data_IF_920768587312
#
_entry.id   IF_920768587312
#
_cell.length_a   1.000
_cell.length_b   1.000
_cell.length_c   1.000
_cell.angle_alpha   90.00
_cell.angle_beta   90.00
_cell.angle_gamma   90.00
#
_symmetry.space_group_name_H-M   'P 1'
#
loop_
_entity.id
_entity.type
_entity.pdbx_description
1 polymer ?
#
# COMPACT_ATOMS: atom_id res chain seq x y z
N UNK A 1 68.94 11.78 -72.12
CA UNK A 1 67.79 12.27 -71.35
C UNK A 1 66.96 10.87 -71.02
N UNK A 2 67.18 11.34 -69.19
CA UNK A 2 65.99 10.32 -69.24
C UNK A 2 65.58 10.92 -68.32
N UNK A 3 64.09 10.91 -68.40
CA UNK A 3 62.53 11.80 -67.14
C UNK A 3 62.90 10.72 -65.95
N UNK A 4 62.84 11.04 -65.21
CA UNK A 4 62.48 10.50 -63.73
C UNK A 4 60.93 10.79 -63.85
N UNK A 5 60.20 9.86 -63.15
CA UNK A 5 58.58 10.59 -62.67
C UNK A 5 58.78 10.81 -61.09
N UNK A 6 58.00 11.78 -60.53
CA UNK A 6 57.60 12.37 -59.32
C UNK A 6 56.62 11.76 -59.20
N UNK A 7 56.47 10.82 -58.34
CA UNK A 7 55.84 9.72 -57.31
C UNK A 7 55.53 10.87 -56.19
N UNK A 8 53.98 11.77 -55.86
CA UNK A 8 53.00 12.21 -55.40
C UNK A 8 52.48 11.39 -54.48
N UNK A 9 53.12 11.56 -53.09
CA UNK A 9 52.50 10.55 -51.96
C UNK A 9 51.12 11.19 -51.71
N UNK A 10 50.10 11.10 -51.65
CA UNK A 10 48.88 11.77 -50.99
C UNK A 10 49.04 10.86 -49.46
N UNK A 11 48.97 11.50 -48.40
CA UNK A 11 48.76 11.14 -47.43
C UNK A 11 47.61 11.37 -47.12
N UNK A 12 46.57 10.22 -46.84
CA UNK A 12 45.29 10.38 -46.39
C UNK A 12 45.01 10.24 -44.63
N UNK A 13 45.53 11.68 -44.14
CA UNK A 13 45.55 11.73 -42.83
C UNK A 13 43.77 11.26 -42.25
N UNK A 14 43.39 10.17 -42.08
CA UNK A 14 42.42 9.51 -41.28
C UNK A 14 42.15 10.45 -39.87
N UNK A 15 41.34 11.19 -39.79
CA UNK A 15 40.58 12.29 -38.42
C UNK A 15 39.68 11.03 -38.30
N UNK A 16 40.05 10.07 -37.00
CA UNK A 16 39.59 9.65 -36.13
C UNK A 16 38.89 10.84 -35.33
N UNK A 17 37.47 11.21 -35.87
CA UNK A 17 36.67 11.77 -35.19
C UNK A 17 36.31 10.86 -33.93
N UNK A 18 36.46 11.26 -32.34
CA UNK A 18 36.11 10.56 -31.32
C UNK A 18 34.56 11.06 -30.84
N UNK A 19 34.11 11.08 -31.91
CA UNK A 19 32.84 11.47 -30.48
C UNK A 19 32.65 10.74 -29.27
N UNK A 20 32.90 11.21 -28.41
CA UNK A 20 32.36 11.83 -27.50
C UNK A 20 30.95 11.63 -26.93
N UNK A 21 30.06 10.52 -26.94
CA UNK A 21 29.23 10.50 -26.22
C UNK A 21 29.06 11.04 -24.92
N UNK A 22 28.62 12.34 -24.69
CA UNK A 22 28.42 12.93 -23.36
C UNK A 22 27.03 12.24 -23.30
N UNK A 23 26.61 10.65 -22.40
CA UNK A 23 25.69 10.03 -22.33
C UNK A 23 25.60 11.18 -21.17
N UNK A 24 25.03 12.77 -20.98
CA UNK A 24 24.26 12.78 -20.10
C UNK A 24 23.38 12.21 -19.27
N UNK A 25 23.49 11.05 -18.06
CA UNK A 25 22.60 10.75 -17.32
C UNK A 25 21.66 11.16 -17.00
N UNK A 26 20.45 11.09 -18.04
CA UNK A 26 19.03 12.03 -18.07
C UNK A 26 18.01 11.62 -16.96
N UNK A 27 18.51 12.50 -16.04
CA UNK A 27 18.08 12.56 -14.78
C UNK A 27 16.50 13.20 -14.77
N UNK A 28 16.26 13.52 -16.20
CA UNK A 28 14.51 13.11 -16.28
C UNK A 28 13.34 12.63 -15.45
N UNK A 29 13.23 13.30 -14.22
CA UNK A 29 11.99 12.98 -13.95
C UNK A 29 11.98 12.67 -12.30
N UNK A 30 13.29 12.30 -11.84
CA UNK A 30 13.84 11.99 -10.56
C UNK A 30 13.42 12.99 -9.84
N UNK A 31 12.79 13.06 -8.93
CA UNK A 31 13.10 14.03 -7.74
C UNK A 31 12.70 13.17 -6.39
N UNK A 32 13.88 14.32 -5.54
CA UNK A 32 14.13 14.28 -4.18
C UNK A 32 13.49 15.01 -3.15
N UNK A 33 13.02 14.27 -1.82
CA UNK A 33 12.49 14.55 -0.93
C UNK A 33 13.40 14.50 0.51
N UNK A 34 13.27 15.07 1.32
CA UNK A 34 13.86 15.78 2.55
C UNK A 34 13.05 16.00 3.67
N UNK A 35 13.26 15.93 4.50
CA UNK A 35 12.58 16.31 5.74
C UNK A 35 11.98 17.79 5.64
N UNK A 36 12.85 18.99 4.83
CA UNK A 36 12.48 20.16 4.68
C UNK A 36 11.42 20.47 3.17
N UNK A 37 11.40 19.52 2.36
CA UNK A 37 10.54 19.73 1.55
C UNK A 37 9.38 18.46 1.37
N UNK A 38 9.84 17.43 2.01
CA UNK A 38 8.30 16.53 2.22
C UNK A 38 7.25 17.11 2.55
N UNK A 39 6.19 16.36 1.68
CA UNK A 39 4.50 16.54 2.42
C UNK A 39 4.21 15.89 3.67
N UNK A 40 3.97 16.77 4.65
CA UNK A 40 3.29 16.28 5.98
C UNK A 40 2.46 14.60 6.17
N UNK A 41 3.22 13.96 6.87
CA UNK A 41 2.65 13.01 7.06
C UNK A 41 1.33 13.05 7.78
N UNK A 42 0.39 12.33 7.27
CA UNK A 42 -0.83 12.25 8.04
C UNK A 42 -1.38 11.37 9.48
N UNK A 43 -0.42 10.33 8.97
CA UNK A 43 0.13 8.79 9.81
C UNK A 43 -2.41 8.46 9.77
N UNK A 44 -2.80 8.86 8.90
CA UNK A 44 -4.35 7.82 8.48
C UNK A 44 -3.88 6.23 7.68
N UNK A 45 -2.61 6.36 7.00
CA UNK A 45 -2.10 4.84 6.27
C UNK A 45 -1.03 4.72 6.43
N UNK A 46 -0.79 3.51 6.20
CA UNK A 46 0.81 2.85 6.32
C UNK A 46 1.55 3.46 5.20
N UNK A 47 3.02 2.59 5.24
CA UNK A 47 3.79 2.92 4.01
C UNK A 47 2.70 2.51 3.21
N UNK A 48 2.93 2.91 1.98
CA UNK A 48 2.31 2.83 0.85
C UNK A 48 2.69 3.52 -0.38
N UNK A 49 2.38 3.51 -1.77
CA UNK A 49 2.57 4.24 -2.66
C UNK A 49 2.54 5.81 -2.68
N UNK A 50 0.96 5.78 -2.14
CA UNK A 50 0.84 7.44 -1.70
C UNK A 50 1.34 8.47 -0.77
N UNK A 51 1.77 7.40 0.16
CA UNK A 51 2.87 8.06 1.36
C UNK A 51 4.20 8.62 1.30
N UNK A 52 4.95 7.72 0.64
CA UNK A 52 6.12 8.13 0.22
C UNK A 52 6.92 9.05 0.33
N UNK A 53 6.72 9.97 -0.14
CA UNK A 53 6.98 11.48 -0.50
C UNK A 53 6.74 12.50 0.64
N UNK A 54 5.73 11.76 1.65
CA UNK A 54 5.65 11.99 3.32
C UNK A 54 5.99 11.44 4.34
N UNK A 55 7.28 10.25 4.11
CA UNK A 55 7.91 9.56 4.63
C UNK A 55 8.91 9.79 5.25
N UNK A 56 10.36 11.11 4.87
CA UNK A 56 10.98 11.88 5.33
C UNK A 56 11.29 12.31 6.63
N UNK A 57 11.98 11.55 7.57
CA UNK A 57 12.14 12.06 9.11
C UNK A 57 11.16 11.25 9.74
N UNK A 58 10.15 10.17 9.23
CA UNK A 58 9.24 9.37 9.74
C UNK A 58 10.27 8.18 10.42
N UNK A 59 10.00 7.26 11.36
CA UNK A 59 10.40 5.79 11.82
C UNK A 59 9.44 5.32 11.09
N UNK A 60 9.85 4.32 10.31
CA UNK A 60 9.80 2.80 10.29
C UNK A 60 10.14 1.58 10.98
N UNK A 61 9.23 0.96 11.63
CA UNK A 61 9.88 -0.38 11.77
C UNK A 61 9.59 -1.59 10.80
N UNK A 62 10.51 -2.48 10.25
CA UNK A 62 10.04 -2.98 9.44
C UNK A 62 10.46 -5.01 10.32
N UNK A 63 9.03 -4.69 9.93
CA UNK A 63 7.91 -5.69 10.49
C UNK A 63 8.50 -7.61 9.99
N UNK A 64 8.80 -7.60 8.45
CA UNK A 64 9.11 -8.46 7.41
C UNK A 64 8.17 -8.74 6.98
N UNK A 65 7.48 -9.83 6.55
CA UNK A 65 6.67 -10.68 5.36
C UNK A 65 6.10 -11.95 6.33
N UNK A 66 5.05 -11.77 6.69
CA UNK A 66 4.82 -13.14 7.41
C UNK A 66 4.94 -14.99 6.26
N UNK A 67 5.09 -15.67 6.84
CA UNK A 67 5.97 -16.91 6.19
C UNK A 67 6.74 -16.60 5.54
N UNK A 68 7.56 -15.65 5.62
CA UNK A 68 8.92 -15.39 5.11
C UNK A 68 10.20 -16.83 5.58
N UNK A 69 9.71 -17.60 4.36
CA UNK A 69 10.34 -19.18 4.17
C UNK A 69 11.88 -18.70 3.51
N UNK A 70 12.54 -17.73 3.66
CA UNK A 70 13.75 -17.53 2.72
C UNK A 70 14.67 -17.26 3.23
N UNK A 71 14.22 -16.41 4.45
CA UNK A 71 15.23 -15.58 5.36
C UNK A 71 16.32 -14.68 4.78
N UNK A 72 15.93 -14.17 3.64
CA UNK A 72 16.43 -13.21 2.69
C UNK A 72 15.94 -12.12 1.81
N UNK A 73 15.91 -11.12 1.63
CA UNK A 73 15.98 -10.12 0.93
C UNK A 73 16.71 -9.58 -0.30
N UNK A 74 15.83 -9.55 -1.49
CA UNK A 74 16.64 -8.72 -2.56
C UNK A 74 16.34 -7.37 -2.64
N UNK A 75 15.97 -6.13 -1.51
CA UNK A 75 15.31 -5.08 -1.94
C UNK A 75 16.03 -4.00 -0.93
N UNK A 76 17.30 -4.36 -0.47
CA UNK A 76 18.39 -3.31 0.54
C UNK A 76 19.52 -3.41 -0.16
N UNK A 77 20.40 -1.82 -0.65
CA UNK A 77 21.25 -1.62 -1.62
C UNK A 77 22.37 -0.60 -0.73
N UNK A 78 23.26 -0.73 -0.94
CA UNK A 78 24.44 0.38 -0.60
C UNK A 78 24.48 1.69 -1.57
N UNK A 79 23.42 1.70 -2.56
CA UNK A 79 23.69 2.98 -3.54
C UNK A 79 22.42 3.28 -3.94
N UNK A 80 22.01 4.74 -4.68
CA UNK A 80 20.56 4.39 -4.99
C UNK A 80 20.51 4.17 -6.12
N UNK A 81 19.63 2.76 -6.24
CA UNK A 81 19.62 1.98 -7.39
C UNK A 81 18.30 2.58 -8.28
N UNK A 82 18.12 4.24 -8.66
CA UNK A 82 17.48 4.73 -8.79
C UNK A 82 18.14 5.83 -10.27
N UNK A 83 19.45 5.92 -9.78
CA UNK A 83 20.87 7.23 -10.22
C UNK A 83 21.53 6.53 -11.18
N UNK A 84 22.16 5.16 -10.75
CA UNK A 84 23.11 4.16 -11.97
C UNK A 84 22.28 2.69 -11.41
N UNK A 85 23.80 1.77 -12.58
CA UNK A 85 22.99 0.77 -12.86
C UNK A 85 24.08 -0.17 -11.47
N UNK A 86 25.01 0.42 -10.70
CA UNK A 86 25.47 -0.23 -9.45
C UNK A 86 24.65 -0.27 -8.95
N UNK A 87 23.79 -1.68 -8.47
CA UNK A 87 22.92 -2.54 -7.13
C UNK A 87 23.72 -3.24 -6.06
N UNK A 88 24.95 -3.26 -5.63
CA UNK A 88 25.45 -3.68 -4.82
C UNK A 88 24.56 -3.76 -3.90
N UNK A 89 24.06 -5.23 -3.03
CA UNK A 89 23.12 -5.08 -2.17
C UNK A 89 24.00 -5.05 -0.91
N UNK A 90 23.38 -4.35 0.12
CA UNK A 90 23.12 -4.37 1.58
C UNK A 90 23.48 -5.64 2.27
N UNK A 91 24.99 -5.52 2.56
CA UNK A 91 25.46 -6.62 3.62
C UNK A 91 24.88 -7.95 3.55
N UNK A 92 25.52 -8.27 1.75
CA UNK A 92 25.12 -9.56 0.77
C UNK A 92 25.81 -11.06 1.59
N UNK A 93 25.30 -11.40 1.59
CA UNK A 93 25.67 -13.03 2.23
C UNK A 93 25.93 -13.99 0.27
N UNK A 94 25.54 -13.24 -0.33
CA UNK A 94 25.46 -14.21 -1.55
C UNK A 94 25.29 -12.62 -2.62
N UNK A 95 25.72 -12.99 -3.97
CA UNK A 95 26.08 -11.45 -5.03
C UNK A 95 24.48 -10.73 -4.84
N UNK A 96 23.35 -11.03 -3.87
CA UNK A 96 21.87 -10.73 -4.62
C UNK A 96 20.95 -10.36 -3.58
N UNK A 97 21.56 -10.91 -2.17
CA UNK A 97 20.29 -10.80 -1.11
C UNK A 97 20.87 -10.64 0.06
N UNK A 98 20.60 -9.78 1.13
CA UNK A 98 20.58 -9.37 2.15
C UNK A 98 19.45 -10.60 3.48
N UNK A 99 20.25 -11.22 4.16
CA UNK A 99 19.69 -11.74 5.10
C UNK A 99 18.86 -11.23 5.72
N UNK A 100 17.75 -11.77 6.17
CA UNK A 100 16.38 -11.05 7.08
C UNK A 100 16.81 -10.84 8.30
N UNK A 101 17.76 -11.36 9.42
CA UNK A 101 18.19 -11.19 10.60
C UNK A 101 19.13 -9.70 10.89
N UNK A 102 19.30 -9.06 9.28
CA UNK A 102 20.33 -8.28 9.46
C UNK A 102 19.17 -7.00 9.27
N UNK A 103 18.29 -6.78 8.87
CA UNK A 103 17.28 -6.22 8.37
C UNK A 103 15.63 -6.08 8.97
N UNK A 104 15.30 -7.71 9.67
CA UNK A 104 13.94 -7.53 9.91
C UNK A 104 13.89 -6.88 11.61
N UNK A 105 12.71 -6.54 12.30
CA UNK A 105 12.94 -6.82 13.54
C UNK A 105 13.28 -5.29 14.07
N UNK A 106 14.04 -4.05 13.36
CA UNK A 106 14.40 -3.02 13.20
C UNK A 106 13.79 -1.80 13.03
N UNK A 107 14.07 -0.77 14.18
CA UNK A 107 14.11 0.14 13.66
C UNK A 107 14.67 1.27 12.45
N UNK A 108 14.12 2.15 11.42
CA UNK A 108 14.59 2.82 10.84
C UNK A 108 14.18 4.23 10.36
N UNK A 109 14.72 5.60 10.35
CA UNK A 109 14.44 6.54 10.06
C UNK A 109 14.75 6.49 8.68
N UNK A 110 13.70 7.29 8.25
CA UNK A 110 13.81 7.65 6.53
C UNK A 110 14.34 9.14 6.05
N UNK A 111 15.86 9.37 6.24
CA UNK A 111 16.55 10.31 5.77
C UNK A 111 15.99 11.14 4.59
N UNK A 112 15.76 10.11 3.27
CA UNK A 112 15.38 10.99 1.95
C UNK A 112 14.76 9.60 1.51
N UNK A 113 13.74 10.18 -0.23
CA UNK A 113 12.82 9.37 -0.30
C UNK A 113 12.92 10.10 -1.85
N UNK A 114 13.20 9.12 -2.93
CA UNK A 114 13.63 9.66 -4.19
C UNK A 114 12.04 9.19 -5.57
N UNK A 115 11.87 9.92 -6.00
CA UNK A 115 10.60 9.11 -7.05
C UNK A 115 10.98 9.16 -7.98
N UNK A 116 10.41 8.10 -9.12
CA UNK A 116 10.92 8.29 -10.56
C UNK A 116 9.70 8.04 -11.17
N UNK A 117 9.31 9.51 -12.06
CA UNK A 117 7.94 8.94 -12.97
C UNK A 117 8.25 8.63 -14.42
N UNK A 118 8.58 8.18 -15.27
CA UNK A 118 8.70 8.20 -16.81
C UNK A 118 7.67 7.22 -17.29
N UNK A 119 7.85 6.97 -18.45
CA UNK A 119 6.65 6.38 -18.88
C UNK A 119 6.71 4.87 -19.28
N UNK A 120 7.78 4.20 -18.32
CA UNK A 120 7.73 2.66 -18.64
C UNK A 120 7.82 2.36 -16.83
N UNK A 121 8.47 3.45 -15.81
CA UNK A 121 8.67 2.83 -14.56
C UNK A 121 8.26 3.46 -13.79
N UNK A 122 7.56 3.43 -12.89
CA UNK A 122 6.64 4.09 -11.76
C UNK A 122 8.39 3.27 -10.36
N UNK A 123 8.90 4.13 -9.82
CA UNK A 123 10.57 3.76 -9.18
C UNK A 123 10.31 4.72 -7.81
N UNK A 124 10.47 4.03 -6.91
CA UNK A 124 11.01 4.79 -5.51
C UNK A 124 11.99 4.33 -4.58
N UNK A 125 12.60 5.13 -4.14
CA UNK A 125 14.03 4.53 -3.26
C UNK A 125 13.59 5.49 -1.87
N UNK A 126 13.86 4.69 -0.64
CA UNK A 126 13.87 5.08 0.26
C UNK A 126 15.81 5.03 0.52
N UNK A 127 16.11 6.35 1.24
CA UNK A 127 17.49 5.87 2.02
C UNK A 127 17.00 5.84 3.27
N UNK A 128 17.38 4.55 4.05
CA UNK A 128 17.29 4.09 5.60
C UNK A 128 18.07 4.41 6.70
N UNK A 129 18.24 4.81 7.48
CA UNK A 129 19.14 5.03 9.01
C UNK A 129 18.36 4.31 9.93
N UNK A 130 19.49 2.83 10.02
CA UNK A 130 19.12 2.25 11.11
C UNK A 130 19.45 3.03 12.69
N UNK A 131 18.27 2.81 13.42
CA UNK A 131 18.42 3.57 14.66
C UNK A 131 19.26 3.10 15.54
N UNK A 132 19.90 2.18 15.77
CA UNK A 132 21.01 1.15 16.39
C UNK A 132 22.18 1.44 16.02
N UNK A 133 22.19 1.45 14.95
CA UNK A 133 23.79 1.19 14.88
C UNK A 133 24.45 2.71 13.93
N UNK A 134 23.12 3.60 13.42
CA UNK A 134 23.66 4.78 12.06
C UNK A 134 23.85 3.91 10.70
N UNK A 135 23.64 2.82 10.96
CA UNK A 135 24.35 2.07 9.14
C UNK A 135 22.89 2.67 8.17
N UNK A 136 23.59 3.35 7.35
CA UNK A 136 22.39 3.86 6.05
C UNK A 136 22.20 2.47 5.09
N UNK A 137 21.21 2.35 4.33
CA UNK A 137 21.15 1.44 3.51
C UNK A 137 19.56 2.00 2.37
N UNK A 138 20.01 1.91 0.96
CA UNK A 138 18.21 2.14 0.34
C UNK A 138 17.73 1.18 -0.18
N UNK A 139 16.48 1.34 -0.01
CA UNK A 139 15.35 0.17 0.11
C UNK A 139 14.73 0.75 -0.99
N UNK A 140 14.02 -0.56 -1.81
CA UNK A 140 13.23 -0.60 -2.92
C UNK A 140 12.06 -1.48 -2.22
N UNK A 141 10.43 -0.16 -1.63
CA UNK A 141 9.54 -0.59 -1.01
C UNK A 141 8.74 -1.48 -2.08
N UNK A 142 8.73 -1.19 -3.56
CA UNK A 142 7.95 -2.35 -4.48
C UNK A 142 8.49 -3.34 -4.28
N UNK A 143 9.59 -3.87 -3.86
CA UNK A 143 9.88 -5.92 -3.72
C UNK A 143 9.16 -6.21 -2.54
N UNK A 144 8.90 -5.46 -1.59
CA UNK A 144 8.33 -6.26 -0.37
C UNK A 144 7.14 -4.89 0.25
N UNK A 145 6.14 -4.99 -0.55
CA UNK A 145 4.83 -4.12 0.05
C UNK A 145 4.53 -4.58 1.23
N UNK A 146 3.90 -3.63 1.82
CA UNK A 146 3.52 -4.39 3.28
C UNK A 146 4.46 -4.71 4.36
N UNK A 147 5.28 -4.86 3.93
CA UNK A 147 7.09 -5.07 5.21
C UNK A 147 7.17 -4.23 6.64
N UNK A 148 6.53 -2.89 6.24
CA UNK A 148 7.16 -1.98 6.89
C UNK A 148 6.21 -1.51 7.73
N UNK A 149 6.07 -0.53 9.03
CA UNK A 149 4.79 -0.17 9.28
C UNK A 149 5.43 1.32 9.87
N UNK A 150 4.84 2.37 9.60
CA UNK A 150 5.31 3.64 10.26
C UNK A 150 4.96 3.98 11.01
N UNK A 151 5.52 4.29 12.66
CA UNK A 151 5.44 5.27 13.86
C UNK A 151 4.39 5.43 13.91
N UNK A 152 4.47 6.45 13.44
CA UNK A 152 3.55 7.76 13.62
C UNK A 152 2.13 7.46 13.25
N UNK A 153 2.05 5.88 12.10
CA UNK A 153 0.45 5.34 11.75
C UNK A 153 0.15 4.52 13.02
N UNK A 154 1.08 3.83 13.51
CA UNK A 154 0.78 2.48 14.72
C UNK A 154 0.74 3.30 15.90
N UNK A 155 1.08 4.76 15.99
CA UNK A 155 0.38 5.20 17.51
C UNK A 155 -0.84 5.97 17.03
N UNK A 156 -0.93 6.42 15.76
CA UNK A 156 -2.22 6.56 15.68
C UNK A 156 -3.57 5.53 15.69
N UNK A 157 -3.71 4.37 15.69
CA UNK A 157 -4.24 3.24 15.71
C UNK A 157 -4.67 2.98 17.32
N UNK A 158 -3.94 3.73 17.97
CA UNK A 158 -4.10 3.73 19.80
C UNK A 158 -5.42 4.40 20.11
N UNK A 159 -5.73 5.05 19.00
CA UNK A 159 -6.96 5.61 19.40
C UNK A 159 -7.91 4.81 19.07
N UNK A 160 -7.88 3.49 18.79
CA UNK A 160 -9.00 2.65 18.82
C UNK A 160 -9.24 1.81 19.93
N UNK A 161 -8.30 1.90 20.63
CA UNK A 161 -8.03 0.90 21.99
C UNK A 161 -9.34 1.28 23.09
N UNK A 162 -10.01 0.42 23.30
CA UNK A 162 -11.65 1.06 24.14
C UNK A 162 -12.91 0.86 23.39
N UNK A 163 -12.38 0.90 22.04
CA UNK A 163 -13.47 0.75 21.01
C UNK A 163 -14.41 -0.68 20.93
N UNK A 164 -15.40 -0.58 20.61
CA UNK A 164 -16.69 -1.55 20.56
C UNK A 164 -16.47 -1.34 18.78
N UNK A 165 -16.36 -3.08 18.69
CA UNK A 165 -16.98 -3.28 17.23
C UNK A 165 -17.39 -4.78 16.74
N UNK A 166 -18.13 -4.75 15.98
CA UNK A 166 -18.77 -5.93 15.20
C UNK A 166 -18.00 -6.93 14.17
N UNK A 167 -18.17 -8.18 13.94
CA UNK A 167 -17.75 -9.00 13.22
C UNK A 167 -18.16 -8.98 12.15
N UNK A 168 -17.95 -8.82 10.97
CA UNK A 168 -18.49 -9.27 9.70
C UNK A 168 -18.74 -10.62 8.89
N UNK A 169 -18.70 -11.42 10.16
CA UNK A 169 -18.47 -12.73 9.78
C UNK A 169 -17.73 -13.87 8.75
N UNK A 170 -16.45 -13.29 9.20
CA UNK A 170 -15.50 -13.82 7.93
C UNK A 170 -14.30 -14.32 8.73
N UNK A 171 -14.01 -14.82 8.22
CA UNK A 171 -12.44 -15.67 8.82
C UNK A 171 -11.09 -14.73 9.49
N UNK A 172 -11.23 -15.07 10.65
CA UNK A 172 -10.13 -13.89 11.36
C UNK A 172 -8.99 -15.21 11.78
N UNK A 173 -7.81 -14.31 11.95
CA UNK A 173 -6.93 -15.12 12.92
C UNK A 173 -6.47 -14.76 14.03
N UNK A 174 -6.83 -15.44 15.39
CA UNK A 174 -6.55 -15.58 16.73
C UNK A 174 -5.60 -15.47 17.20
N UNK A 175 -4.76 -14.53 18.35
CA UNK A 175 -3.59 -14.27 18.47
C UNK A 175 -2.62 -15.18 18.54
N UNK A 176 -2.89 -16.98 18.99
CA UNK A 176 -2.40 -18.07 19.03
C UNK A 176 -2.33 -18.99 17.50
N UNK A 177 -3.07 -17.78 16.64
CA UNK A 177 -2.50 -17.99 14.81
C UNK A 177 -3.46 -19.21 14.29
N UNK A 178 -4.63 -19.58 15.21
CA UNK A 178 -5.62 -20.22 14.75
C UNK A 178 -6.81 -19.29 13.85
N UNK A 179 -7.42 -19.85 12.83
CA UNK A 179 -8.39 -19.70 12.18
C UNK A 179 -9.68 -19.35 12.80
N UNK A 180 -10.17 -18.57 12.73
CA UNK A 180 -11.99 -19.04 13.07
C UNK A 180 -12.92 -18.01 12.29
N UNK A 181 -14.06 -17.98 12.48
CA UNK A 181 -15.43 -17.57 12.03
C UNK A 181 -16.04 -17.18 12.83
N UNK A 182 -15.90 -15.70 13.56
CA UNK A 182 -17.08 -15.09 14.40
C UNK A 182 -18.38 -15.15 13.71
N UNK A 183 -19.58 -15.35 14.91
CA UNK A 183 -20.75 -15.21 14.44
C UNK A 183 -20.71 -13.56 14.08
N UNK A 184 -21.35 -13.40 12.83
CA UNK A 184 -21.89 -11.87 11.93
C UNK A 184 -22.64 -10.89 13.30
N UNK A 185 -22.40 -9.98 13.71
CA UNK A 185 -22.59 -8.87 14.21
C UNK A 185 -21.81 -9.26 16.01
N UNK A 186 -21.30 -10.55 15.98
CA UNK A 186 -20.28 -10.12 17.63
C UNK A 186 -19.59 -9.52 17.91
N UNK A 187 -19.73 -9.10 18.94
CA UNK A 187 -18.75 -8.19 19.52
C UNK A 187 -17.72 -8.08 19.91
N UNK A 188 -16.45 -7.38 19.89
CA UNK A 188 -15.01 -7.56 19.96
C UNK A 188 -14.86 -6.03 20.45
N UNK A 189 -13.77 -6.09 21.11
CA UNK A 189 -13.46 -4.73 22.35
C UNK A 189 -11.70 -4.48 21.26
N UNK A 190 -11.46 -3.73 21.34
CA UNK A 190 -10.19 -3.40 21.05
C UNK A 190 -9.53 -3.23 22.40
N UNK A 191 -8.03 -4.00 22.34
CA UNK A 191 -8.00 -3.90 23.74
C UNK A 191 -6.48 -3.61 23.83
N UNK A 192 -5.81 -3.96 22.64
CA UNK A 192 -4.54 -3.54 22.68
C UNK A 192 -4.02 -2.76 20.72
N UNK A 193 -2.80 -2.23 20.31
CA UNK A 193 -2.38 -2.67 19.05
C UNK A 193 -1.34 -3.62 19.25
N UNK A 194 -0.96 -4.18 17.63
CA UNK A 194 0.09 -4.77 18.28
C UNK A 194 0.93 -4.39 16.90
N UNK A 195 1.91 -4.75 17.25
CA UNK A 195 3.32 -4.89 16.24
C UNK A 195 4.34 -6.13 16.12
N UNK A 196 4.08 -6.73 15.87
CA UNK A 196 5.18 -7.72 15.61
C UNK A 196 6.00 -8.31 14.48
N UNK A 197 7.20 -9.28 14.44
CA UNK A 197 7.92 -9.84 13.43
C UNK A 197 6.80 -10.52 12.75
N UNK A 198 7.21 -10.35 11.13
CA UNK A 198 6.57 -11.49 10.12
C UNK A 198 5.14 -11.53 10.55
N UNK A 199 4.34 -10.36 10.42
CA UNK A 199 3.12 -9.91 10.11
C UNK A 199 2.67 -9.42 9.08
N UNK A 200 1.89 -9.01 8.83
CA UNK A 200 0.94 -8.13 7.58
C UNK A 200 1.15 -6.67 7.92
N UNK A 201 2.04 -6.38 9.41
CA UNK A 201 1.61 -5.00 9.62
C UNK A 201 1.36 -4.77 11.08
N UNK A 202 0.68 -3.22 11.67
CA UNK A 202 0.38 -3.54 12.78
C UNK A 202 -1.48 -3.44 12.83
N UNK A 203 -1.48 -4.53 13.68
CA UNK A 203 -3.11 -4.78 13.97
C UNK A 203 -3.49 -4.30 15.16
N UNK A 204 -5.18 -4.50 15.31
CA UNK A 204 -5.24 -4.05 16.57
C UNK A 204 -5.62 -5.57 17.37
N UNK A 205 -5.39 -5.83 18.62
CA UNK A 205 -5.96 -7.00 19.55
C UNK A 205 -7.32 -6.57 19.96
N UNK A 206 -8.30 -7.57 19.31
CA UNK A 206 -9.58 -7.19 19.80
C UNK A 206 -9.84 -8.89 20.50
N UNK A 207 -10.90 -8.59 21.65
CA UNK A 207 -11.26 -9.45 22.99
C UNK A 207 -13.16 -9.29 22.57
N UNK A 208 -13.06 -10.83 22.23
CA UNK A 208 -14.38 -11.28 22.10
C UNK A 208 -15.10 -11.34 23.97
N UNK A 209 -16.46 -11.70 23.64
CA UNK A 209 -17.11 -11.69 25.07
C UNK A 209 -16.87 -13.36 26.01
N UNK A 210 -16.37 -13.91 25.04
CA UNK A 210 -15.54 -15.68 25.67
C UNK A 210 -14.51 -15.01 25.75
N UNK A 211 -13.32 -14.11 25.65
CA UNK A 211 -12.41 -13.92 26.11
C UNK A 211 -11.23 -14.32 24.50
N UNK A 212 -11.84 -14.68 23.77
CA UNK A 212 -10.77 -14.86 22.17
C UNK A 212 -10.24 -14.00 22.09
N UNK A 213 -9.67 -14.00 21.87
CA UNK A 213 -8.04 -13.09 21.19
C UNK A 213 -8.12 -13.09 19.84
N UNK A 214 -8.25 -11.84 18.77
CA UNK A 214 -8.18 -11.77 17.38
C UNK A 214 -7.69 -10.81 17.02
N UNK A 215 -6.64 -10.90 16.00
CA UNK A 215 -5.87 -9.88 14.96
C UNK A 215 -6.74 -9.04 14.20
N UNK A 216 -7.55 -8.31 13.90
CA UNK A 216 -7.61 -7.28 13.26
C UNK A 216 -7.07 -6.67 12.66
N UNK A 217 -7.04 -6.29 11.35
CA UNK A 217 -5.75 -5.48 10.77
C UNK A 217 -6.94 -4.01 9.94
N UNK A 218 -6.04 -2.88 10.23
CA UNK A 218 -6.77 -1.39 9.58
C UNK A 218 -6.29 -2.07 8.17
N UNK A 219 -7.39 -1.05 7.22
CA UNK A 219 -7.67 -1.12 5.76
C UNK A 219 -7.19 0.42 5.67
N UNK A 220 -7.17 1.48 6.29
CA UNK A 220 -7.12 2.78 6.35
C UNK A 220 -8.38 3.80 6.62
N UNK A 221 -7.60 4.70 7.42
CA UNK A 221 -8.47 5.57 8.30
C UNK A 221 -9.44 4.93 9.43
N UNK A 222 -10.45 4.68 9.45
CA UNK A 222 -11.41 4.46 10.79
C UNK A 222 -11.61 3.27 10.15
N UNK A 223 -11.64 2.51 8.91
CA UNK A 223 -11.64 1.19 8.47
C UNK A 223 -11.15 -0.27 8.52
N UNK A 224 -11.63 -1.30 9.66
CA UNK A 224 -10.65 -2.22 9.49
C UNK A 224 -11.41 -3.55 8.99
N UNK A 225 -10.30 -4.43 8.46
CA UNK A 225 -10.52 -5.49 7.90
C UNK A 225 -11.46 -6.50 9.03
N UNK A 226 -12.52 -7.06 8.16
CA UNK A 226 -13.32 -8.12 8.68
C UNK A 226 -14.17 -7.10 10.04
N UNK A 227 -14.19 -6.10 10.33
CA UNK A 227 -14.73 -5.70 11.45
C UNK A 227 -15.29 -4.38 11.10
N UNK A 228 -16.62 -3.48 11.95
CA UNK A 228 -16.96 -2.43 11.74
C UNK A 228 -16.94 -1.80 13.32
N UNK A 229 -16.66 -0.86 13.36
CA UNK A 229 -16.95 0.10 14.96
C UNK A 229 -18.36 0.18 14.97
N UNK A 230 -18.59 0.27 16.44
CA UNK A 230 -20.33 1.08 16.86
C UNK A 230 -20.19 2.39 16.69
N UNK A 231 -19.13 2.84 16.39
CA UNK A 231 -19.44 4.56 16.35
C UNK A 231 -19.55 4.47 14.60
N UNK A 232 -18.89 4.16 13.84
CA UNK A 232 -19.55 3.96 12.71
C UNK A 232 -20.80 4.07 12.18
N UNK A 233 -21.11 2.38 12.88
CA UNK A 233 -22.79 2.01 12.62
C UNK A 233 -23.34 3.30 12.87
N UNK A 234 -23.18 3.84 14.47
CA UNK A 234 -24.09 5.44 14.75
C UNK A 234 -24.01 6.37 13.61
N UNK A 235 -22.87 6.92 12.95
CA UNK A 235 -22.76 7.47 12.00
C UNK A 235 -23.31 7.46 10.46
N UNK A 236 -23.38 5.93 10.42
CA UNK A 236 -24.20 5.45 9.27
C UNK A 236 -25.79 5.28 9.46
N UNK A 237 -26.50 4.94 10.47
CA UNK A 237 -27.86 5.50 10.75
C UNK A 237 -28.45 6.42 10.73
N UNK A 238 -27.47 7.05 11.34
CA UNK A 238 -27.67 8.86 11.91
C UNK A 238 -27.90 9.55 9.99
N UNK A 239 -27.23 9.11 9.19
CA UNK A 239 -27.07 9.51 7.60
C UNK A 239 -28.20 8.49 7.15
N UNK A 240 -28.87 7.54 7.07
CA UNK A 240 -29.33 6.62 6.59
C UNK A 240 -30.43 6.08 7.00
N UNK A 241 -30.68 5.93 8.19
CA UNK A 241 -31.94 5.73 8.93
C UNK A 241 -31.42 4.52 9.71
N UNK A 242 -31.85 3.97 10.79
CA UNK A 242 -31.54 3.02 11.22
C UNK A 242 -31.21 1.76 10.50
N UNK A 243 -32.23 1.28 10.01
CA UNK A 243 -32.58 0.42 8.82
C UNK A 243 -31.06 0.19 7.73
N UNK A 244 -31.03 1.34 7.03
CA UNK A 244 -30.00 1.55 5.81
C UNK A 244 -28.83 1.64 7.03
N UNK A 245 -28.59 1.97 7.43
CA UNK A 245 -27.35 2.75 7.72
C UNK A 245 -26.90 0.96 8.89
N UNK A 246 -27.52 0.21 9.07
CA UNK A 246 -27.21 -0.93 9.40
C UNK A 246 -26.34 -2.13 8.54
N UNK A 247 -27.14 -2.45 7.30
CA UNK A 247 -27.30 -2.85 5.95
C UNK A 247 -25.61 -2.30 6.05
N UNK A 248 -25.53 -0.82 5.45
CA UNK A 248 -24.06 -0.23 4.80
C UNK A 248 -23.04 -0.36 5.88
N UNK A 249 -22.91 -0.73 7.03
CA UNK A 249 -22.41 -0.84 7.66
C UNK A 249 -21.82 -2.47 7.78
N UNK A 250 -22.74 -3.48 7.52
CA UNK A 250 -22.23 -4.62 7.26
C UNK A 250 -22.10 -5.16 5.44
N UNK A 251 -22.06 -3.99 5.03
CA UNK A 251 -21.76 -3.95 4.01
C UNK A 251 -22.80 -4.84 3.01
N UNK A 252 -24.25 -4.75 3.05
CA UNK A 252 -25.34 -5.35 2.56
C UNK A 252 -26.10 -4.36 1.88
N UNK A 253 -26.53 -4.73 0.45
CA UNK A 253 -27.83 -4.13 -0.25
C UNK A 253 -28.75 -4.90 -0.06
N UNK A 254 -30.68 -4.03 -0.41
CA UNK A 254 -31.32 -4.10 0.00
C UNK A 254 -32.68 -2.99 -1.01
N UNK A 255 -33.33 -3.99 -1.03
CA UNK A 255 -34.60 -3.17 -2.03
C UNK A 255 -34.61 -1.62 -0.77
N UNK A 256 -35.14 -1.04 -1.52
CA UNK A 256 -35.28 0.55 -1.34
C UNK A 256 -34.03 0.95 -1.25
N UNK A 257 -33.20 0.38 -0.66
CA UNK A 257 -32.03 1.50 -1.27
C UNK A 257 -31.82 2.98 -2.23
N UNK A 258 -31.11 3.57 -2.16
CA UNK A 258 -30.79 4.95 -2.93
C UNK A 258 -29.41 4.34 -3.80
N UNK A 259 -29.08 4.45 -4.77
CA UNK A 259 -27.76 4.64 -5.17
C UNK A 259 -26.74 4.91 -4.96
N UNK A 260 -26.83 6.14 -3.71
CA UNK A 260 -25.55 6.65 -3.02
C UNK A 260 -25.15 5.90 -1.42
N UNK A 261 -26.44 5.58 -1.47
CA UNK A 261 -26.76 3.93 0.10
C UNK A 261 -26.25 2.56 -0.47
N UNK A 262 -26.18 2.33 -2.18
CA UNK A 262 -25.49 1.27 -2.71
C UNK A 262 -23.87 1.53 -2.61
N UNK A 263 -23.48 2.86 -3.26
CA UNK A 263 -22.48 3.11 -3.23
C UNK A 263 -21.48 3.25 -1.83
N UNK A 264 -22.06 3.60 -0.88
CA UNK A 264 -21.91 3.46 0.81
C UNK A 264 -21.78 2.45 1.11
N UNK A 265 -22.19 1.31 0.52
CA UNK A 265 -21.92 -0.16 1.09
C UNK A 265 -21.34 -1.39 0.27
N UNK A 266 -21.23 -1.16 -0.79
CA UNK A 266 -20.19 -1.69 -1.90
C UNK A 266 -19.12 -0.87 -2.23
N UNK A 267 -18.80 0.25 -2.53
CA UNK A 267 -17.94 0.99 -3.21
C UNK A 267 -18.74 1.53 -4.36
N UNK A 268 -17.69 1.93 -5.13
CA UNK A 268 -17.76 2.14 -6.97
C UNK A 268 -18.22 1.60 -7.68
N UNK A 269 -19.18 0.95 -8.41
CA UNK A 269 -19.05 0.38 -9.01
C UNK A 269 -18.22 0.28 -10.61
N UNK A 270 -17.52 -0.67 -10.81
CA UNK A 270 -16.82 -1.17 -11.87
C UNK A 270 -17.83 -0.60 -13.71
N UNK A 271 -18.94 -1.11 -13.47
CA UNK A 271 -19.54 -0.85 -15.03
C UNK A 271 -20.68 -0.27 -14.28
N UNK A 272 -21.64 0.46 -15.29
CA UNK A 272 -22.44 1.04 -15.03
C UNK A 272 -23.64 1.35 -16.44
N UNK A 273 -24.57 0.80 -16.58
CA UNK A 273 -25.86 1.28 -17.72
C UNK A 273 -26.63 1.59 -17.56
N UNK A 274 -27.74 2.35 -18.33
CA UNK A 274 -28.60 2.93 -17.86
C UNK A 274 -29.59 2.94 -19.79
N UNK A 275 -31.15 2.59 -18.79
CA UNK A 275 -32.17 2.66 -20.04
C UNK A 275 -32.73 3.29 -19.83
N UNK A 276 -33.43 4.70 -20.24
CA UNK A 276 -34.82 5.31 -20.47
C UNK A 276 -35.82 4.82 -21.20
N UNK A 277 -37.00 4.66 -20.98
CA UNK A 277 -37.93 4.16 -21.14
C UNK A 277 -39.61 4.59 -20.24
N UNK A 278 -40.47 4.87 -21.50
CA UNK A 278 -41.68 5.45 -20.65
C UNK A 278 -41.54 6.87 -19.35
N UNK A 279 -40.38 7.48 -19.21
CA UNK A 279 -40.14 8.42 -18.52
C UNK A 279 -39.70 7.60 -16.98
N UNK A 280 -38.98 6.35 -16.93
CA UNK A 280 -38.58 6.18 -16.22
C UNK A 280 -37.10 5.36 -16.44
N UNK A 281 -36.29 5.55 -15.10
CA UNK A 281 -34.97 5.11 -15.72
C UNK A 281 -34.30 3.80 -14.93
N UNK A 282 -34.08 3.32 -15.62
CA UNK A 282 -33.64 1.99 -15.40
C UNK A 282 -32.27 1.56 -15.32
N UNK A 283 -31.59 1.57 -13.91
CA UNK A 283 -29.80 1.83 -14.12
C UNK A 283 -29.22 0.34 -13.29
N UNK A 284 -28.51 -0.32 -14.00
CA UNK A 284 -27.84 -1.08 -13.44
C UNK A 284 -25.97 -1.20 -13.29
N UNK A 285 -25.91 -1.07 -12.08
CA UNK A 285 -24.52 -1.28 -11.30
C UNK A 285 -23.87 -2.24 -10.99
N UNK A 286 -23.08 -2.81 -11.68
CA UNK A 286 -22.08 -3.78 -11.30
C UNK A 286 -21.01 -3.57 -10.61
N UNK A 287 -20.50 -4.34 -9.55
CA UNK A 287 -19.50 -4.10 -8.92
C UNK A 287 -18.59 -5.76 -8.82
N UNK A 288 -19.11 -6.57 -9.32
CA UNK A 288 -18.18 -8.07 -9.79
C UNK A 288 -18.77 -8.55 -10.49
N UNK A 289 -18.20 -9.62 -11.07
CA UNK A 289 -18.49 -10.61 -12.22
C UNK A 289 -20.01 -11.27 -11.30
N UNK A 290 -20.22 -11.58 -9.93
CA UNK A 290 -20.99 -11.87 -9.15
C UNK A 290 -22.00 -11.24 -8.19
N UNK A 291 -21.69 -9.83 -8.93
CA UNK A 291 -22.29 -8.65 -7.70
C UNK A 291 -23.17 -8.00 -8.49
N UNK A 292 -24.43 -7.54 -8.53
CA UNK A 292 -24.76 -6.38 -9.46
C UNK A 292 -26.50 -5.71 -8.76
N UNK A 293 -26.68 -4.77 -8.95
CA UNK A 293 -28.11 -3.99 -8.29
C UNK A 293 -28.63 -3.68 -10.13
N UNK A 294 -29.92 -3.39 -9.51
CA UNK A 294 -31.17 -2.99 -10.61
C UNK A 294 -31.70 -2.05 -9.77
N UNK A 295 -31.49 -0.47 -10.24
CA UNK A 295 -32.21 0.80 -9.61
C UNK A 295 -33.50 1.16 -10.49
N UNK A 296 -34.23 1.25 -10.44
CA UNK A 296 -35.75 2.02 -10.76
C UNK A 296 -35.95 3.63 -10.63
N UNK A 297 -36.11 4.39 -11.52
CA UNK A 297 -35.42 5.67 -10.64
C UNK A 297 -34.73 5.80 -9.35
N UNK A 298 -33.97 5.63 -9.55
CA UNK A 298 -32.99 5.69 -8.24
C UNK A 298 -33.12 4.92 -7.17
N UNK A 299 -33.76 4.29 -7.05
CA UNK A 299 -33.90 3.15 -5.83
C UNK A 299 -34.13 1.71 -6.21
N UNK A 300 -32.96 1.16 -5.71
CA UNK A 300 -32.63 -0.48 -5.56
C UNK A 300 -34.19 -1.91 -5.71
N UNK A 301 -34.37 -2.20 -6.90
CA UNK A 301 -35.65 -2.90 -7.32
C UNK A 301 -34.76 -4.10 -6.93
N UNK A 302 -33.28 -4.75 -7.13
CA UNK A 302 -33.30 -5.98 -7.49
C UNK A 302 -31.23 -6.06 -7.09
N UNK A 303 -31.49 -6.86 -6.45
CA UNK A 303 -30.26 -7.46 -6.03
C UNK A 303 -29.21 -8.49 -5.92
N UNK A 304 -28.48 -8.74 -7.00
CA UNK A 304 -28.20 -10.05 -7.05
C UNK A 304 -26.81 -10.29 -6.48
N UNK A 305 -26.06 -11.58 -6.36
CA UNK A 305 -25.40 -11.92 -5.55
C UNK A 305 -24.91 -13.37 -5.52
N UNK A 306 -24.60 -13.62 -6.36
CA UNK A 306 -24.11 -15.16 -6.68
C UNK A 306 -22.63 -15.98 -5.91
#
# INVERSE_FOLDING_TARGET
>A
MKTIPIITFFLCTVMYAHAQLNIVPKNDGLKEYTVTNAHPYDSLTNVEKRSFTSLPGQTLYMHGVKNDRNGYWDAFYTVNFLTGDDRTVYKAVNISTTPSKEVVGKYYEVVKVWTKTDYLSAGCCLLLRKKESGDEMYYNPFRYPLSMTCIGYYEKLKRFVGQTFLSLAKAVETEDGQVITPAEGAEYRCVDIGLKMNSDGAFLLMEGADGVRVEAFPIGGDEVYEFVSTARIGQLEKRYGEKYGKLIAFRKVDTGMTREMVIAAWGEPYHKSEVKKEGRTLETLRFSDNRYVELLDGEVQYVRIY
#
